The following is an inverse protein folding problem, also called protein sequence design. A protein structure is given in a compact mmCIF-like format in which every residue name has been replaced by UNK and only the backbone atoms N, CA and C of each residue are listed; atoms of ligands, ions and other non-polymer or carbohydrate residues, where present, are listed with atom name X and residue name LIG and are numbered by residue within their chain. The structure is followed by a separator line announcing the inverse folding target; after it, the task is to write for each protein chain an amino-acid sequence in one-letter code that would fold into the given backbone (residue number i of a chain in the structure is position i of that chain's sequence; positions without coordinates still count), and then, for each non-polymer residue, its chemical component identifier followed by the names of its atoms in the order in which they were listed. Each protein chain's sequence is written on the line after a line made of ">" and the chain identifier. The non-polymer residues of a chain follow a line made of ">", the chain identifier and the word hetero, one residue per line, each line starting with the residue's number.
data_IF_897115209486
#
_entry.id   IF_897115209486
#
_cell.length_a   1.000
_cell.length_b   1.000
_cell.length_c   1.000
_cell.angle_alpha   90.00
_cell.angle_beta   90.00
_cell.angle_gamma   90.00
#
_symmetry.space_group_name_H-M   'P 1'
#
loop_
_entity.id
_entity.type
_entity.pdbx_description
1 polymer ?
#
# COMPACT_ATOMS: atom_id res chain seq x y z
N UNK A 1 14.24 -10.17 -37.49
CA UNK A 1 13.27 -10.77 -36.08
C UNK A 1 12.03 -10.01 -35.41
N UNK A 2 10.65 -9.70 -35.49
CA UNK A 2 10.69 -9.03 -34.63
C UNK A 2 10.25 -9.48 -33.74
N UNK A 3 10.62 -9.14 -32.34
CA UNK A 3 10.12 -9.66 -31.30
C UNK A 3 9.14 -9.72 -30.82
N UNK A 4 8.48 -11.64 -31.03
CA UNK A 4 7.30 -11.73 -30.03
C UNK A 4 6.90 -11.33 -29.31
N UNK A 5 5.44 -11.00 -29.64
CA UNK A 5 5.16 -9.98 -28.15
C UNK A 5 4.15 -11.16 -27.39
N UNK A 6 5.11 -11.92 -26.46
CA UNK A 6 4.40 -12.13 -25.41
C UNK A 6 3.14 -11.58 -25.00
N UNK A 7 1.93 -12.07 -25.28
CA UNK A 7 0.45 -11.82 -24.88
C UNK A 7 0.39 -12.92 -24.04
N UNK A 8 1.46 -12.56 -22.45
CA UNK A 8 1.41 -13.35 -21.49
C UNK A 8 0.88 -12.49 -20.32
N UNK A 9 -0.47 -13.37 -19.81
CA UNK A 9 -0.98 -12.79 -18.43
C UNK A 9 -1.49 -11.78 -18.52
N UNK A 10 -1.49 -10.95 -18.95
CA UNK A 10 -1.93 -9.46 -18.76
C UNK A 10 -3.64 -9.38 -18.04
N UNK A 11 -4.23 -10.48 -17.80
CA UNK A 11 -5.62 -11.02 -17.48
C UNK A 11 -5.47 -11.29 -15.98
N UNK A 12 -4.51 -12.28 -15.86
CA UNK A 12 -4.28 -13.29 -14.26
C UNK A 12 -3.75 -12.10 -13.43
N UNK A 13 -2.66 -11.02 -14.15
CA UNK A 13 -1.98 -10.19 -13.07
C UNK A 13 -3.25 -8.94 -12.40
N UNK A 14 -3.81 -8.61 -13.93
CA UNK A 14 -5.25 -7.71 -12.95
C UNK A 14 -6.28 -8.86 -12.16
N UNK A 15 -6.41 -9.80 -12.81
CA UNK A 15 -7.43 -10.28 -11.31
C UNK A 15 -6.39 -10.66 -9.82
N UNK A 16 -5.40 -11.05 -9.97
CA UNK A 16 -4.53 -11.07 -8.75
C UNK A 16 -4.49 -9.40 -8.11
N UNK A 17 -4.18 -8.56 -9.00
CA UNK A 17 -4.32 -7.19 -8.56
C UNK A 17 -5.46 -6.56 -7.77
N UNK A 18 -6.85 -7.60 -8.42
CA UNK A 18 -7.63 -7.61 -7.60
C UNK A 18 -8.16 -7.70 -6.68
N UNK A 19 -7.79 -9.20 -6.59
CA UNK A 19 -7.67 -10.02 -5.13
C UNK A 19 -6.92 -9.25 -4.19
N UNK A 20 -5.56 -9.18 -4.93
CA UNK A 20 -4.75 -8.45 -3.45
C UNK A 20 -5.55 -7.46 -3.45
N UNK A 21 -5.79 -6.06 -3.60
CA UNK A 21 -6.78 -5.08 -3.12
C UNK A 21 -7.66 -5.40 -2.16
N UNK A 22 -8.83 -6.00 -2.52
CA UNK A 22 -10.14 -6.69 -1.93
C UNK A 22 -9.13 -7.36 -0.30
N UNK A 23 -8.58 -8.49 -0.74
CA UNK A 23 -8.00 -8.98 0.75
C UNK A 23 -7.48 -8.02 1.55
N UNK A 24 -6.48 -6.70 0.95
CA UNK A 24 -6.02 -5.65 1.62
C UNK A 24 -7.34 -4.84 2.63
N UNK A 25 -7.81 -4.84 1.81
CA UNK A 25 -9.31 -3.59 2.27
C UNK A 25 -9.95 -4.76 3.19
N UNK A 26 -10.24 -5.84 3.24
CA UNK A 26 -11.19 -6.74 4.30
C UNK A 26 -10.11 -6.60 5.08
N UNK A 27 -8.96 -6.84 5.57
CA UNK A 27 -7.76 -6.85 6.50
C UNK A 27 -7.86 -5.86 7.30
N UNK A 28 -8.05 -4.60 6.67
CA UNK A 28 -8.20 -3.24 7.08
C UNK A 28 -9.46 -3.15 8.18
N UNK A 29 -10.25 -3.76 7.37
CA UNK A 29 -11.84 -3.46 7.90
C UNK A 29 -12.01 -4.25 9.22
N UNK A 30 -10.91 -5.30 9.53
CA UNK A 30 -10.87 -6.49 10.48
C UNK A 30 -11.10 -5.85 11.69
N UNK A 31 -11.49 -6.12 12.86
CA UNK A 31 -11.39 -5.19 14.14
C UNK A 31 -10.39 -6.04 14.60
N UNK A 32 -9.32 -5.12 15.10
CA UNK A 32 -7.91 -5.26 15.54
C UNK A 32 -7.88 -5.10 16.76
N UNK A 33 -8.59 -4.46 17.51
CA UNK A 33 -8.51 -4.58 18.95
C UNK A 33 -8.37 -5.77 19.92
N UNK A 34 -7.26 -6.04 20.39
CA UNK A 34 -6.53 -7.13 21.30
C UNK A 34 -7.07 -6.64 22.52
N UNK A 35 -8.37 -6.43 23.19
CA UNK A 35 -8.57 -6.61 23.70
C UNK A 35 -8.69 -5.43 24.44
N UNK A 36 -8.27 -4.47 25.63
CA UNK A 36 -8.16 -3.10 26.45
C UNK A 36 -7.12 -2.40 25.68
N UNK A 37 -6.12 -3.02 24.77
CA UNK A 37 -5.19 -2.54 23.75
C UNK A 37 -5.30 -1.20 22.42
N UNK A 38 -4.26 -0.69 22.38
CA UNK A 38 -4.42 0.11 21.14
C UNK A 38 -5.20 -0.20 19.92
N UNK A 39 -5.62 0.24 19.13
CA UNK A 39 -5.97 -0.52 17.54
C UNK A 39 -5.23 -0.67 17.06
N UNK A 40 -4.83 -1.97 16.34
CA UNK A 40 -3.74 -2.66 15.92
C UNK A 40 -4.44 -2.92 14.26
N UNK A 41 -4.53 -1.09 13.52
CA UNK A 41 -5.19 -1.60 11.90
C UNK A 41 -4.35 -1.18 11.22
N UNK A 42 -3.13 -2.11 10.72
CA UNK A 42 -2.30 -1.95 9.88
C UNK A 42 -2.74 -1.28 8.30
N UNK A 43 -2.26 -0.11 7.95
CA UNK A 43 -2.49 -0.05 6.91
C UNK A 43 -2.13 -1.04 5.06
N UNK A 44 -2.85 -2.74 5.10
CA UNK A 44 -2.70 -3.30 4.34
C UNK A 44 -2.69 -2.59 2.90
N UNK A 45 -3.59 -1.64 2.95
CA UNK A 45 -3.96 -1.29 1.35
C UNK A 45 -2.54 -0.48 0.90
N UNK A 46 -2.01 0.10 1.53
CA UNK A 46 -0.87 0.80 1.47
C UNK A 46 0.33 -0.10 0.99
N UNK A 47 0.60 -1.62 2.24
CA UNK A 47 1.51 -2.13 1.50
C UNK A 47 1.36 -3.29 0.43
N UNK A 48 -0.42 -3.45 0.05
CA UNK A 48 -0.54 -4.20 -1.23
C UNK A 48 -0.66 -2.83 -2.45
N UNK A 49 -0.68 -1.78 -2.20
CA UNK A 49 0.01 -0.90 -3.61
C UNK A 49 1.05 -0.74 -3.60
N UNK A 50 1.92 0.04 -2.65
CA UNK A 50 3.78 -0.90 -2.60
C UNK A 50 3.89 -1.25 -3.19
N UNK A 51 3.39 -3.16 -2.80
CA UNK A 51 3.94 -4.43 -3.43
C UNK A 51 3.69 -4.31 -4.87
N UNK A 52 2.19 -3.56 -5.41
CA UNK A 52 2.14 -3.56 -6.64
C UNK A 52 2.78 -2.65 -7.95
N UNK A 53 3.02 -1.55 -6.87
CA UNK A 53 3.96 -0.78 -7.80
C UNK A 53 5.69 -0.99 -7.84
N UNK A 54 5.71 -1.80 -7.16
CA UNK A 54 7.29 -2.68 -7.78
C UNK A 54 7.10 -3.52 -8.76
N UNK A 55 6.14 -4.24 -8.61
CA UNK A 55 5.79 -5.70 -9.02
C UNK A 55 5.07 -5.37 -10.74
N UNK A 56 4.41 -4.05 -10.79
CA UNK A 56 3.88 -3.82 -11.89
C UNK A 56 3.33 -2.24 -11.83
N UNK A 57 4.07 -1.31 -12.02
CA UNK A 57 3.38 -0.09 -11.66
C UNK A 57 2.48 0.51 -12.86
N UNK A 58 2.20 -0.22 -13.96
CA UNK A 58 0.77 0.13 -14.85
C UNK A 58 -0.38 0.26 -14.07
N UNK A 59 -0.48 -0.61 -12.75
CA UNK A 59 -1.47 -0.92 -11.98
C UNK A 59 -2.01 0.25 -11.09
N UNK A 60 -0.97 1.18 -10.56
CA UNK A 60 -0.93 2.17 -9.68
C UNK A 60 -1.03 3.51 -10.68
N UNK A 61 -1.97 3.83 -11.12
CA UNK A 61 -2.42 4.81 -11.42
C UNK A 61 -3.38 5.56 -10.54
N UNK A 62 -3.14 7.19 -10.53
CA UNK A 62 -3.99 8.01 -9.80
C UNK A 62 -5.42 7.65 -9.66
N UNK A 63 -6.48 6.87 -10.95
CA UNK A 63 -7.97 7.07 -9.82
C UNK A 63 -7.64 5.61 -9.64
N UNK A 64 -6.63 4.55 -9.57
CA UNK A 64 -6.50 3.29 -8.30
C UNK A 64 -6.59 3.86 -7.52
N UNK A 65 -5.58 4.69 -7.07
CA UNK A 65 -5.04 5.43 -6.13
C UNK A 65 -6.34 6.07 -4.87
N UNK A 66 -7.01 6.79 -5.83
CA UNK A 66 -8.28 7.79 -5.52
C UNK A 66 -9.25 6.42 -5.21
N UNK A 67 -9.19 5.38 -5.98
CA UNK A 67 -10.02 4.16 -5.49
C UNK A 67 -10.45 3.58 -4.21
N UNK A 68 -9.03 3.39 -4.11
CA UNK A 68 -8.73 2.61 -2.91
C UNK A 68 -8.40 3.65 -2.11
N UNK A 69 -8.03 4.84 -1.64
CA UNK A 69 -8.00 5.69 -0.68
C UNK A 69 -9.78 5.57 -0.04
N UNK A 70 -10.40 6.45 -0.92
CA UNK A 70 -11.82 6.72 -0.86
C UNK A 70 -12.38 4.97 -0.19
N UNK A 71 -12.05 3.77 -0.59
CA UNK A 71 -12.68 2.60 0.06
C UNK A 71 -11.57 2.70 1.34
N UNK A 72 -10.67 2.99 1.33
CA UNK A 72 -10.04 2.77 2.92
C UNK A 72 -10.91 3.94 3.91
N UNK A 73 -11.31 5.00 3.45
CA UNK A 73 -11.33 6.51 4.18
C UNK A 73 -13.02 5.52 4.49
N UNK A 74 -13.74 5.12 3.92
CA UNK A 74 -15.17 4.18 4.05
C UNK A 74 -14.82 3.47 5.19
N UNK A 75 -14.58 2.72 5.21
CA UNK A 75 -13.76 1.43 5.96
C UNK A 75 -13.57 1.82 7.41
N UNK A 76 -12.29 2.93 7.48
CA UNK A 76 -11.63 3.62 8.57
C UNK A 76 -12.59 4.20 9.26
N UNK A 77 -13.87 5.08 8.83
CA UNK A 77 -14.69 5.93 9.52
C UNK A 77 -13.94 7.22 9.29
N UNK A 78 -13.12 7.67 8.57
CA UNK A 78 -12.49 8.82 8.48
C UNK A 78 -13.33 9.60 7.10
N UNK A 79 -12.84 10.96 7.44
CA UNK A 79 -13.61 11.95 6.64
C UNK A 79 -13.02 11.89 5.04
N UNK A 80 -14.40 11.41 4.30
CA UNK A 80 -13.81 11.03 3.30
C UNK A 80 -12.41 11.92 1.94
N UNK A 81 -11.67 11.33 1.62
CA UNK A 81 -10.75 11.67 0.85
C UNK A 81 -9.26 11.98 1.42
N UNK A 82 -9.18 11.23 2.89
CA UNK A 82 -8.02 11.49 3.39
C UNK A 82 -6.84 11.06 3.34
N UNK A 83 -7.73 9.47 2.88
CA UNK A 83 -6.83 8.29 2.99
C UNK A 83 -6.44 8.45 1.23
N UNK A 84 -7.77 8.96 0.12
CA UNK A 84 -7.73 8.93 -1.26
C UNK A 84 -6.63 9.98 -1.60
N UNK A 85 -6.40 11.27 -1.06
CA UNK A 85 -5.27 12.21 -0.97
C UNK A 85 -3.81 11.78 -0.41
N UNK A 86 -3.91 11.25 0.89
CA UNK A 86 -2.86 10.54 1.26
C UNK A 86 -2.12 9.74 0.11
N UNK A 87 -2.67 8.53 -0.20
CA UNK A 87 -1.91 7.63 -1.55
C UNK A 87 -1.69 8.51 -2.56
N UNK A 88 -2.23 9.23 -3.36
CA UNK A 88 -1.88 10.58 -4.60
C UNK A 88 -0.45 10.63 -4.18
N UNK A 89 -0.53 11.43 -2.90
CA UNK A 89 0.65 12.39 -2.58
C UNK A 89 1.70 11.43 -2.51
N UNK A 90 1.97 10.41 -1.22
CA UNK A 90 3.24 9.38 -1.15
C UNK A 90 3.52 8.85 -2.58
N UNK A 91 2.46 8.57 -3.22
CA UNK A 91 2.84 7.55 -4.83
C UNK A 91 3.37 8.66 -5.97
N UNK A 92 2.83 9.89 -5.86
CA UNK A 92 3.39 11.09 -6.65
C UNK A 92 4.72 11.57 -6.35
N UNK A 93 5.12 12.10 -4.89
CA UNK A 93 6.30 12.55 -4.54
C UNK A 93 7.24 11.72 -5.10
N UNK A 94 7.08 10.14 -4.36
CA UNK A 94 8.14 9.19 -4.18
C UNK A 94 7.93 8.07 -5.32
N UNK A 95 8.54 8.83 -5.93
CA UNK A 95 8.30 8.03 -8.15
C UNK A 95 9.31 6.83 -7.70
N UNK A 96 8.37 5.72 -7.86
CA UNK A 96 9.07 4.48 -7.89
C UNK A 96 10.08 4.60 -9.05
N UNK A 97 10.98 4.61 -9.19
CA UNK A 97 11.97 4.41 -10.50
C UNK A 97 12.69 2.65 -10.69
N UNK A 98 12.00 2.18 -12.27
CA UNK A 98 11.85 0.92 -12.60
C UNK A 98 13.27 0.21 -12.17
N UNK A 99 14.60 1.31 -12.46
CA UNK A 99 15.96 0.99 -12.00
C UNK A 99 16.19 0.66 -10.64
N UNK A 100 15.46 0.84 -9.58
CA UNK A 100 16.36 1.19 -8.08
C UNK A 100 15.62 -0.24 -7.10
N UNK A 101 15.88 -1.31 -7.46
CA UNK A 101 16.18 -2.66 -7.11
C UNK A 101 15.02 -3.77 -6.77
N UNK A 102 15.42 -4.79 -7.24
CA UNK A 102 14.72 -5.90 -7.45
C UNK A 102 15.42 -7.27 -7.17
N UNK A 103 16.75 -6.86 -5.98
CA UNK A 103 17.28 -8.06 -5.66
C UNK A 103 17.57 -7.55 -3.61
N UNK A 104 16.88 -6.97 -3.28
CA UNK A 104 17.49 -6.78 -1.39
C UNK A 104 15.88 -6.22 -1.15
N UNK A 105 15.73 -6.54 0.19
CA UNK A 105 15.30 -6.04 0.96
C UNK A 105 15.06 -5.30 1.71
N UNK A 106 16.70 -5.05 2.18
CA UNK A 106 16.86 -3.58 2.96
C UNK A 106 16.45 -2.29 1.92
N UNK A 107 16.72 -2.09 0.97
CA UNK A 107 16.78 -0.86 -0.27
C UNK A 107 15.02 -0.69 -0.43
N UNK A 108 14.21 -1.69 -0.20
CA UNK A 108 12.96 -2.20 -0.68
C UNK A 108 12.34 -1.17 0.49
N UNK A 109 12.65 -1.79 1.89
CA UNK A 109 11.84 -1.29 3.55
C UNK A 109 12.02 -0.29 3.44
N UNK A 110 13.18 0.31 3.13
CA UNK A 110 13.67 1.94 3.06
C UNK A 110 12.44 2.55 1.97
N UNK A 111 12.34 2.09 1.13
CA UNK A 111 11.72 3.09 -0.01
C UNK A 111 10.31 2.76 0.64
N UNK A 112 9.83 1.78 0.96
CA UNK A 112 8.46 1.46 1.75
C UNK A 112 8.10 2.44 2.94
N UNK A 113 9.06 2.51 4.18
CA UNK A 113 9.35 3.52 5.13
C UNK A 113 8.92 4.77 4.53
N UNK A 114 9.77 5.39 3.58
CA UNK A 114 9.32 6.81 3.23
C UNK A 114 7.96 6.73 2.60
N UNK A 115 7.68 5.94 1.72
CA UNK A 115 6.29 6.01 1.02
C UNK A 115 5.28 5.82 2.22
N UNK A 116 5.28 5.36 3.83
CA UNK A 116 4.39 5.33 4.84
C UNK A 116 4.55 6.69 5.58
N UNK A 117 5.72 7.07 6.06
CA UNK A 117 5.77 8.16 6.83
C UNK A 117 5.11 9.27 5.43
N UNK A 118 5.21 9.62 4.63
CA UNK A 118 4.47 10.57 3.58
C UNK A 118 3.13 10.29 3.69
N UNK A 119 2.44 9.06 3.01
CA UNK A 119 1.49 8.75 3.55
C UNK A 119 0.52 8.80 4.72
N UNK A 120 1.12 8.45 5.92
CA UNK A 120 0.43 8.91 7.01
C UNK A 120 0.78 10.17 7.50
N UNK A 121 1.93 11.09 7.42
CA UNK A 121 1.86 12.41 7.55
C UNK A 121 1.00 13.29 6.71
N UNK A 122 0.69 12.77 5.70
CA UNK A 122 -0.74 13.79 4.67
C UNK A 122 -1.94 12.79 5.29
N UNK A 123 -1.76 11.73 5.94
CA UNK A 123 -3.16 11.60 6.49
C UNK A 123 -3.61 11.92 7.86
N UNK A 124 -2.52 12.40 8.55
CA UNK A 124 -2.82 13.42 9.60
C UNK A 124 -2.99 14.73 9.44
N UNK A 125 -2.68 15.32 8.51
CA UNK A 125 -2.71 16.82 8.45
C UNK A 125 -3.75 16.88 6.99
N UNK A 126 -3.92 16.17 6.16
CA UNK A 126 -5.64 15.90 6.04
C UNK A 126 -6.87 15.30 7.20
N UNK A 127 -6.62 14.69 7.67
CA UNK A 127 -7.74 14.34 8.71
C UNK A 127 -7.71 15.70 9.98
N UNK A 128 -6.53 16.31 10.29
CA UNK A 128 -6.64 17.20 11.06
C UNK A 128 -7.01 18.86 10.29
N UNK A 129 -7.07 18.73 9.35
CA UNK A 129 -7.95 19.96 8.42
C UNK A 129 -8.87 19.81 8.59
N UNK A 130 -9.59 18.17 7.84
CA UNK A 130 -11.06 18.08 7.28
C UNK A 130 -11.82 17.94 8.93
N UNK A 131 -11.23 18.20 10.07
CA UNK A 131 -11.78 17.96 11.62
C UNK A 131 -11.81 19.20 11.92
N UNK A 132 -10.91 20.61 11.51
CA UNK A 132 -10.77 21.79 12.04
C UNK A 132 -10.09 21.91 13.18
N UNK A 133 -9.09 20.30 13.86
CA UNK A 133 -8.48 20.45 14.92
C UNK A 133 -7.40 19.38 14.80
N UNK A 134 -6.59 19.77 15.60
CA UNK A 134 -4.83 18.62 15.27
C UNK A 134 -5.40 17.27 16.16
N UNK A 135 -5.76 16.34 14.93
CA UNK A 135 -5.98 14.89 15.58
C UNK A 135 -4.79 14.34 16.00
N UNK A 136 -5.49 13.47 17.34
CA UNK A 136 -4.15 12.79 18.01
C UNK A 136 -3.18 11.65 17.24
N UNK A 137 -2.05 11.85 17.51
CA UNK A 137 -1.24 11.06 16.60
C UNK A 137 -1.02 10.13 16.89
N UNK A 138 -1.34 9.63 18.00
CA UNK A 138 -0.65 8.28 19.31
C UNK A 138 -1.92 7.24 17.96
N UNK A 139 -2.58 7.11 17.76
CA UNK A 139 -2.91 5.59 16.64
C UNK A 139 -2.89 5.81 15.73
N UNK A 140 -2.54 7.16 14.97
CA UNK A 140 -1.77 6.81 13.20
C UNK A 140 -0.51 6.79 13.67
N UNK A 141 0.40 6.81 14.41
CA UNK A 141 1.69 6.60 14.63
C UNK A 141 2.21 4.76 14.53
N UNK A 142 1.15 4.46 15.80
CA UNK A 142 0.95 2.81 15.87
C UNK A 142 0.80 2.00 14.78
N UNK A 143 -0.71 2.97 14.21
CA UNK A 143 -0.77 2.11 12.91
C UNK A 143 0.46 2.36 11.58
N UNK A 144 1.29 3.23 11.67
CA UNK A 144 2.49 3.65 11.00
C UNK A 144 3.44 2.63 11.45
N UNK A 145 3.93 2.46 12.54
CA UNK A 145 5.02 1.39 12.75
C UNK A 145 4.33 0.24 12.29
N UNK A 146 3.03 -0.15 13.27
CA UNK A 146 2.52 -1.81 12.39
C UNK A 146 2.63 -1.82 11.04
N UNK A 147 2.54 -0.86 10.01
CA UNK A 147 2.43 -1.43 8.52
C UNK A 147 3.88 -1.50 8.06
N UNK A 148 5.14 -0.46 8.89
CA UNK A 148 6.08 -0.67 8.48
C UNK A 148 7.05 -2.12 8.83
N UNK A 149 6.57 -2.58 10.22
CA UNK A 149 6.88 -3.63 10.82
C UNK A 149 6.41 -4.76 9.66
N UNK A 150 5.38 -4.81 9.08
CA UNK A 150 4.73 -5.64 8.72
C UNK A 150 5.20 -6.24 7.20
N UNK A 151 5.54 -4.67 6.70
CA UNK A 151 6.16 -4.60 5.53
C UNK A 151 7.20 -5.35 4.75
N UNK A 152 8.03 -5.82 5.61
CA UNK A 152 9.15 -7.15 4.86
C UNK A 152 8.34 -8.66 5.14
N UNK A 153 7.76 -8.89 5.98
CA UNK A 153 7.06 -9.91 5.70
C UNK A 153 6.21 -10.48 4.49
N UNK A 154 5.73 -9.30 3.95
CA UNK A 154 4.77 -9.56 2.92
C UNK A 154 5.68 -9.50 1.39
N UNK A 155 6.96 -8.43 1.54
CA UNK A 155 7.79 -8.08 0.45
C UNK A 155 8.48 -9.68 0.46
N UNK A 156 8.32 -10.55 1.67
CA UNK A 156 9.52 -12.01 0.94
C UNK A 156 9.01 -13.22 1.20
N UNK A 157 6.71 -12.85 1.47
CA UNK A 157 6.02 -13.48 0.49
C UNK A 157 5.78 -13.61 -0.85
N UNK A 158 5.80 -12.54 -1.58
CA UNK A 158 5.69 -11.72 -2.76
C UNK A 158 6.73 -12.22 -3.28
N UNK A 159 8.00 -12.01 -3.35
CA UNK A 159 9.04 -12.29 -3.98
C UNK A 159 9.63 -13.70 -4.08
N UNK A 160 9.00 -14.69 -3.04
CA UNK A 160 9.45 -16.04 -3.40
C UNK A 160 8.90 -16.48 -4.37
N UNK A 161 7.52 -15.78 -4.44
CA UNK A 161 6.71 -16.69 -5.71
C UNK A 161 7.12 -16.58 -7.23
N UNK A 162 8.06 -15.56 -7.12
CA UNK A 162 9.24 -14.75 -8.90
C UNK A 162 10.42 -16.22 -8.92
N UNK A 163 10.38 -16.97 -7.99
CA UNK A 163 11.55 -17.80 -8.18
C UNK A 163 11.13 -18.98 -8.87
N UNK A 164 10.21 -19.62 -8.18
CA UNK A 164 8.98 -20.93 -8.94
C UNK A 164 8.97 -20.75 -10.16
N UNK A 165 8.74 -19.51 -10.80
CA UNK A 165 8.23 -19.85 -12.19
C UNK A 165 9.00 -20.07 -13.24
N UNK A 166 10.42 -20.26 -12.97
CA UNK A 166 11.46 -20.30 -13.81
C UNK A 166 12.50 -21.66 -14.12
N UNK A 167 11.54 -22.67 -13.34
CA UNK A 167 11.27 -24.37 -13.41
C UNK A 167 10.43 -24.79 -13.91
N UNK A 168 9.89 -24.63 -15.35
CA UNK A 168 8.92 -25.25 -15.72
C UNK A 168 8.85 -25.11 -17.25
#
# INVERSE_FOLDING_TARGET
>A
MRPSVERGNGGADLVMFIVTMLIALILHALPSRLGSGPDLAPAFPLIALFIWSVRQPWFISPPVLLLVGVAQDLLAGAPMGVWALSFLVAFSVLRLRETDGAGEVGPLALRFTLTACAAFGVAWGAGSFAIGAPVAPGPLITEAVLTILLFPIFAWLFARRKERSTFS
#
